data_IF_873981936308
#
_entry.id   IF_873981936308
#
_cell.length_a   1.000
_cell.length_b   1.000
_cell.length_c   1.000
_cell.angle_alpha   90.00
_cell.angle_beta   90.00
_cell.angle_gamma   90.00
#
_symmetry.space_group_name_H-M   'P 1'
#
loop_
_entity.id
_entity.type
_entity.pdbx_description
1 polymer ?
#
# COMPACT_ATOMS: atom_id res chain seq x y z
N UNK A 1 1.33 -21.90 7.21
CA UNK A 1 2.49 -21.85 6.43
C UNK A 1 3.50 -20.88 6.23
N UNK A 2 3.13 -19.32 6.16
CA UNK A 2 4.02 -18.24 5.94
C UNK A 2 4.95 -18.19 6.89
N UNK A 3 4.41 -18.72 8.67
CA UNK A 3 5.74 -18.45 9.13
C UNK A 3 6.60 -19.35 9.43
N UNK A 4 6.63 -20.39 8.56
CA UNK A 4 7.73 -21.17 8.34
C UNK A 4 8.52 -21.05 6.81
N UNK A 5 8.50 -20.15 6.09
CA UNK A 5 9.53 -19.55 5.49
C UNK A 5 10.59 -18.61 6.14
N UNK A 6 11.94 -19.44 5.92
CA UNK A 6 13.23 -19.27 6.17
C UNK A 6 13.65 -17.81 4.87
N UNK A 7 14.41 -17.40 5.60
CA UNK A 7 14.80 -16.04 4.60
C UNK A 7 14.44 -15.03 4.88
N UNK A 8 15.21 -13.75 4.20
CA UNK A 8 14.77 -12.59 4.62
C UNK A 8 14.05 -11.87 3.45
N UNK A 9 12.43 -12.61 3.47
CA UNK A 9 11.55 -12.12 2.78
C UNK A 9 10.89 -11.67 3.67
N UNK A 10 10.55 -10.30 3.22
CA UNK A 10 9.49 -9.63 4.22
C UNK A 10 7.32 -9.42 3.53
N UNK A 11 6.98 -9.12 4.39
CA UNK A 11 5.84 -9.22 3.48
C UNK A 11 5.08 -8.06 4.07
N UNK A 12 4.62 -7.29 3.21
CA UNK A 12 3.25 -6.43 3.42
C UNK A 12 2.06 -7.04 3.92
N UNK A 13 1.12 -7.08 4.73
CA UNK A 13 0.37 -7.45 5.22
C UNK A 13 -1.07 -6.60 4.93
N UNK A 14 -1.23 -6.76 3.31
CA UNK A 14 -3.22 -5.70 3.20
C UNK A 14 -4.47 -6.34 3.52
N UNK A 15 -4.95 -5.81 4.64
CA UNK A 15 -5.89 -6.24 5.33
C UNK A 15 -7.19 -5.94 4.88
N UNK A 16 -7.92 -6.09 3.10
CA UNK A 16 -8.70 -5.84 2.70
C UNK A 16 -10.27 -6.11 3.20
N UNK A 17 -10.30 -6.21 4.24
CA UNK A 17 -11.33 -6.68 5.31
C UNK A 17 -12.56 -5.17 6.06
N UNK A 18 -13.50 -5.96 6.28
CA UNK A 18 -14.13 -4.88 7.48
C UNK A 18 -13.82 -5.37 8.76
N UNK A 19 -13.63 -4.45 9.66
CA UNK A 19 -13.17 -4.90 11.11
C UNK A 19 -11.72 -5.43 10.99
N UNK A 20 -10.74 -4.67 10.60
CA UNK A 20 -9.31 -5.25 10.54
C UNK A 20 -8.55 -5.15 12.01
N UNK A 21 -9.17 -5.05 12.79
CA UNK A 21 -9.04 -5.25 14.25
C UNK A 21 -9.04 -6.65 14.71
N UNK A 22 -10.03 -7.20 13.60
CA UNK A 22 -10.48 -8.46 13.93
C UNK A 22 -9.49 -9.49 13.83
N UNK A 23 -8.54 -9.63 12.53
CA UNK A 23 -7.88 -9.89 12.26
C UNK A 23 -6.07 -9.91 12.15
N UNK A 24 -5.45 -8.47 12.69
CA UNK A 24 -4.36 -7.90 12.46
C UNK A 24 -3.53 -9.03 13.83
N UNK A 25 -4.25 -9.16 15.15
CA UNK A 25 -3.48 -10.05 15.63
C UNK A 25 -3.20 -11.31 15.34
N UNK A 26 -3.56 -12.04 14.07
CA UNK A 26 -3.06 -13.30 14.04
C UNK A 26 -1.94 -13.38 12.72
N UNK A 27 -1.50 -12.02 12.50
CA UNK A 27 -0.24 -11.71 11.74
C UNK A 27 0.52 -11.57 12.42
N UNK A 28 0.63 -10.67 13.89
CA UNK A 28 2.00 -10.61 14.74
C UNK A 28 2.60 -11.87 14.85
N UNK A 29 1.89 -13.25 14.71
CA UNK A 29 3.31 -14.35 15.34
C UNK A 29 4.04 -14.43 13.73
N UNK A 30 3.78 -14.05 12.73
CA UNK A 30 4.38 -14.08 11.46
C UNK A 30 6.03 -13.29 11.55
N UNK A 31 6.77 -13.31 12.08
CA UNK A 31 8.07 -12.68 12.17
C UNK A 31 8.36 -12.41 10.22
N UNK A 32 8.08 -12.47 9.51
CA UNK A 32 8.31 -11.71 8.23
C UNK A 32 6.88 -11.18 7.77
N UNK A 33 5.76 -10.78 8.25
CA UNK A 33 4.89 -9.70 7.97
C UNK A 33 6.07 -8.20 8.76
N UNK A 34 6.08 -7.57 8.17
CA UNK A 34 6.93 -6.01 7.88
C UNK A 34 5.96 -4.89 7.88
N UNK A 35 5.24 -4.89 7.03
CA UNK A 35 4.01 -3.66 7.25
C UNK A 35 2.37 -4.32 7.37
N UNK A 36 1.74 -3.30 8.21
CA UNK A 36 0.87 -3.98 8.00
C UNK A 36 -0.50 -2.76 7.48
N UNK A 37 -1.02 -2.92 6.35
CA UNK A 37 -1.88 -1.88 5.66
C UNK A 37 -3.37 -2.13 5.91
N UNK A 38 -3.86 -1.42 5.94
CA UNK A 38 -5.56 -1.09 7.07
C UNK A 38 -6.42 -0.04 5.95
N UNK A 39 -7.45 -0.06 5.10
CA UNK A 39 -8.36 0.83 4.74
C UNK A 39 -8.88 2.20 5.52
N UNK A 40 -8.67 3.18 5.62
CA UNK A 40 -9.52 3.77 6.12
C UNK A 40 -10.97 4.10 6.41
N UNK A 41 -11.44 3.80 5.61
CA UNK A 41 -12.97 3.33 5.43
C UNK A 41 -13.43 1.57 6.10
N UNK A 42 -12.92 0.68 6.49
CA UNK A 42 -13.01 -0.40 6.70
C UNK A 42 -12.77 -0.02 8.95
N UNK A 43 -12.07 0.73 9.21
CA UNK A 43 -12.47 0.97 10.95
C UNK A 43 -12.15 2.53 11.24
N UNK A 44 -12.26 2.75 12.56
CA UNK A 44 -11.97 3.85 13.28
C UNK A 44 -11.09 3.77 14.34
N UNK A 45 -10.48 2.59 14.67
CA UNK A 45 -9.21 2.56 15.58
C UNK A 45 -8.05 2.50 14.77
N UNK A 46 -7.36 3.57 14.00
CA UNK A 46 -6.38 3.97 13.48
C UNK A 46 -5.21 3.80 14.14
N UNK A 47 -5.61 4.74 15.12
CA UNK A 47 -4.69 4.85 16.19
C UNK A 47 -4.27 3.71 17.06
N UNK A 48 -5.42 2.81 17.24
CA UNK A 48 -4.87 1.85 18.30
C UNK A 48 -4.18 0.59 17.58
N UNK A 49 -4.34 0.59 16.15
CA UNK A 49 -3.89 -0.34 15.16
C UNK A 49 -2.34 0.32 14.81
N UNK A 50 -2.09 1.43 14.69
CA UNK A 50 -0.80 1.87 14.58
C UNK A 50 0.33 1.81 16.07
N UNK A 51 -0.48 2.14 17.10
CA UNK A 51 0.15 1.92 18.03
C UNK A 51 0.30 0.60 18.88
N UNK A 52 -0.50 -0.57 18.16
CA UNK A 52 -0.36 -1.73 17.96
C UNK A 52 0.56 -2.44 17.20
N UNK A 53 0.95 -2.50 16.03
CA UNK A 53 1.65 -2.72 14.98
C UNK A 53 3.28 -2.02 15.49
N UNK A 54 3.46 -0.58 16.04
CA UNK A 54 4.79 -0.09 16.13
C UNK A 54 4.93 -1.13 17.61
N UNK A 55 4.39 -1.59 18.35
CA UNK A 55 4.92 -2.42 19.56
C UNK A 55 5.44 -3.78 19.02
N UNK A 56 4.84 -4.05 17.91
CA UNK A 56 5.59 -5.25 17.49
C UNK A 56 6.71 -5.45 16.77
N UNK A 57 6.94 -3.75 16.50
CA UNK A 57 7.82 -3.64 15.59
C UNK A 57 7.75 -3.62 14.10
N UNK A 58 6.54 -3.45 13.43
CA UNK A 58 6.26 -3.37 12.25
C UNK A 58 5.71 -2.05 12.09
N UNK A 59 5.94 -1.60 10.68
CA UNK A 59 5.05 -0.18 10.23
C UNK A 59 3.61 -0.40 9.96
N UNK A 60 3.05 0.55 10.00
CA UNK A 60 1.77 0.65 9.28
C UNK A 60 1.35 1.39 8.69
N UNK A 61 0.16 1.14 8.11
CA UNK A 61 0.12 1.93 6.88
C UNK A 61 -1.54 2.01 6.78
N UNK A 62 -2.45 3.40 6.08
CA UNK A 62 -3.41 3.52 5.98
C UNK A 62 -3.57 3.50 4.29
N UNK A 63 -4.49 2.74 3.63
CA UNK A 63 -4.87 2.76 2.25
C UNK A 63 -6.63 3.76 2.05
N UNK A 64 -6.49 4.55 0.92
CA UNK A 64 -7.49 5.15 0.80
C UNK A 64 -8.00 4.70 -0.95
N UNK A 65 -9.48 4.32 -0.95
CA UNK A 65 -10.29 4.07 -2.06
C UNK A 65 -10.13 5.51 -2.68
N UNK A 66 -10.17 4.77 -3.99
CA UNK A 66 -10.23 6.38 -4.92
C UNK A 66 -10.79 7.47 -5.07
N UNK A 67 -12.34 7.08 -4.33
CA UNK A 67 -13.71 8.20 -4.31
C UNK A 67 -13.00 8.42 -2.65
N UNK A 68 -12.44 7.87 -1.94
CA UNK A 68 -12.06 8.88 -0.51
C UNK A 68 -11.48 9.79 -0.08
N UNK A 69 -11.73 11.31 0.37
CA UNK A 69 -11.15 12.09 0.81
C UNK A 69 -10.32 12.00 1.45
N UNK A 70 -9.12 13.30 1.42
CA UNK A 70 -7.75 12.99 1.69
C UNK A 70 -8.12 13.13 3.61
N UNK A 71 -8.77 14.48 3.70
CA UNK A 71 -9.44 14.58 5.12
C UNK A 71 -9.74 13.21 5.91
N UNK A 72 -10.08 12.24 5.41
CA UNK A 72 -10.36 11.16 6.01
C UNK A 72 -9.07 10.39 6.98
N UNK A 73 -7.66 11.00 6.43
CA UNK A 73 -6.54 10.55 6.85
C UNK A 73 -5.87 11.42 7.52
N UNK A 74 -6.30 13.43 7.95
CA UNK A 74 -5.57 14.11 8.12
C UNK A 74 -5.26 13.93 9.69
N UNK A 75 -6.65 13.68 10.75
CA UNK A 75 -6.09 12.84 12.47
C UNK A 75 -5.27 12.05 12.47
N UNK A 76 -5.19 11.61 11.61
CA UNK A 76 -3.78 9.92 12.10
C UNK A 76 -2.75 10.18 11.40
N UNK A 77 -1.93 11.29 10.38
CA UNK A 77 -0.71 10.90 9.78
C UNK A 77 0.57 11.22 10.32
N UNK A 78 0.19 11.57 11.95
CA UNK A 78 1.62 11.31 13.00
C UNK A 78 1.89 10.19 13.39
N UNK A 79 0.60 9.48 13.05
CA UNK A 79 0.88 7.28 13.81
C UNK A 79 1.17 6.65 12.68
N UNK A 80 0.85 7.45 11.56
CA UNK A 80 1.40 6.25 9.88
C UNK A 80 2.56 6.49 9.34
N UNK A 81 3.67 5.91 9.25
CA UNK A 81 4.85 5.15 8.48
C UNK A 81 4.26 5.12 7.30
N UNK A 82 3.35 5.35 6.27
CA UNK A 82 3.17 5.45 4.84
C UNK A 82 1.66 5.70 4.52
N UNK A 83 1.36 6.09 3.42
CA UNK A 83 -0.13 6.42 2.98
C UNK A 83 -0.07 5.53 1.60
N UNK A 84 -1.15 4.92 1.38
CA UNK A 84 -1.24 4.13 0.25
C UNK A 84 -2.79 4.74 -0.21
N UNK A 85 -2.39 4.97 -1.93
CA UNK A 85 -3.43 5.18 -2.46
C UNK A 85 -3.98 4.29 -3.41
N UNK A 86 -5.77 3.17 -3.40
CA UNK A 86 -5.86 3.13 -4.04
C UNK A 86 -5.63 3.37 -5.89
N UNK A 87 -4.98 2.72 -6.84
CA UNK A 87 -5.63 3.42 -8.03
C UNK A 87 -6.57 2.32 -9.52
N UNK A 88 -7.08 1.57 -8.34
CA UNK A 88 -8.24 0.24 -8.92
C UNK A 88 -9.17 0.77 -7.55
N UNK A 89 -10.35 0.34 -7.72
CA UNK A 89 -11.53 -0.36 -6.63
C UNK A 89 -11.16 -1.66 -6.98
N UNK A 90 -10.92 -1.74 -5.06
CA UNK A 90 -10.53 -2.49 -4.30
C UNK A 90 -11.83 -3.82 -5.05
N UNK A 91 -11.52 -5.22 -4.21
CA UNK A 91 -12.24 -6.30 -4.64
C UNK A 91 -11.69 -7.13 -6.23
N UNK A 92 -11.26 -7.10 -7.03
CA UNK A 92 -11.21 -7.52 -8.39
C UNK A 92 -9.50 -7.24 -8.83
N UNK A 93 -8.77 -8.09 -9.16
CA UNK A 93 -7.33 -7.85 -10.01
C UNK A 93 -7.95 -7.66 -11.45
N UNK A 94 -6.55 -7.13 -11.70
CA UNK A 94 -6.45 -6.60 -13.57
C UNK A 94 -7.03 -5.57 -13.74
N UNK A 95 -7.75 -4.54 -13.06
CA UNK A 95 -8.49 -3.88 -13.08
C UNK A 95 -7.93 -2.86 -13.76
N UNK A 96 -8.32 -1.50 -14.55
CA UNK A 96 -7.04 -0.49 -15.55
C UNK A 96 -6.95 0.60 -14.50
N UNK A 97 -6.08 1.10 -14.36
CA UNK A 97 -5.47 2.04 -13.91
C UNK A 97 -6.23 3.42 -13.67
N UNK A 98 -6.77 4.02 -12.07
CA UNK A 98 -7.52 5.32 -12.71
C UNK A 98 -6.63 6.84 -12.18
N UNK A 99 -6.07 6.97 -13.56
CA UNK A 99 -5.22 8.25 -13.50
C UNK A 99 -5.84 9.17 -13.06
N UNK A 100 -6.89 9.58 -12.52
CA UNK A 100 -7.86 10.64 -11.77
C UNK A 100 -7.67 10.49 -10.47
N UNK A 101 -7.34 9.37 -9.72
CA UNK A 101 -6.60 9.37 -8.66
C UNK A 101 -5.00 10.20 -8.19
N UNK A 102 -4.12 10.33 -9.17
CA UNK A 102 -3.02 11.13 -9.70
C UNK A 102 -3.11 12.65 -8.68
N UNK A 103 -4.25 13.62 -9.14
CA UNK A 103 -4.56 14.77 -8.71
C UNK A 103 -4.61 14.92 -7.00
N UNK A 104 -5.40 13.80 -6.26
CA UNK A 104 -5.01 14.05 -4.87
C UNK A 104 -4.02 13.62 -4.37
N UNK A 105 -2.95 11.99 -4.85
CA UNK A 105 -1.78 11.91 -4.46
C UNK A 105 -0.70 13.20 -4.58
N UNK A 106 -0.51 13.86 -5.86
CA UNK A 106 0.37 15.30 -6.06
C UNK A 106 -0.34 16.27 -4.95
N UNK A 107 -1.56 16.24 -4.31
CA UNK A 107 -2.01 17.75 -3.29
C UNK A 107 -1.53 17.01 -1.96
N UNK A 108 -1.97 15.31 -1.82
CA UNK A 108 -1.12 14.62 -0.52
C UNK A 108 0.68 15.34 -0.56
N UNK A 109 1.18 14.64 -1.36
CA UNK A 109 2.51 14.70 -1.34
C UNK A 109 3.16 16.46 -1.40
N UNK A 110 2.28 17.33 -1.89
CA UNK A 110 2.71 18.90 -2.02
C UNK A 110 2.19 18.96 -0.23
N UNK A 111 1.15 18.57 0.69
CA UNK A 111 0.90 18.42 2.28
C UNK A 111 1.86 17.97 2.83
N UNK A 112 2.66 16.94 2.39
CA UNK A 112 3.31 15.95 3.39
C UNK A 112 4.68 15.40 2.80
N UNK A 113 5.53 16.18 2.71
CA UNK A 113 6.58 15.94 1.26
C UNK A 113 7.09 14.54 1.84
N UNK A 114 7.54 14.41 3.34
CA UNK A 114 8.27 13.51 4.08
C UNK A 114 7.63 12.21 4.23
N UNK A 115 6.12 11.89 4.00
CA UNK A 115 5.14 11.00 4.16
C UNK A 115 5.73 10.42 2.86
N UNK A 116 5.94 9.19 3.09
CA UNK A 116 6.11 8.29 2.16
C UNK A 116 4.70 7.76 1.48
N UNK A 117 4.73 7.30 -0.02
CA UNK A 117 3.35 7.67 -0.71
C UNK A 117 3.48 5.95 -1.40
N UNK A 118 2.57 5.08 -0.94
CA UNK A 118 2.09 3.77 -2.03
C UNK A 118 1.29 3.86 -3.16
N UNK A 119 1.05 3.29 -4.36
CA UNK A 119 0.32 3.47 -5.21
C UNK A 119 -0.02 1.73 -5.32
N UNK A 120 -0.83 1.53 -5.27
CA UNK A 120 -1.73 -0.12 -5.48
C UNK A 120 -2.53 0.01 -6.74
N UNK A 121 -2.63 -0.67 -7.56
CA UNK A 121 -3.55 -0.86 -8.43
C UNK A 121 -3.34 -0.66 -9.74
N UNK A 122 -3.45 -1.76 -10.91
CA UNK A 122 -3.03 -1.03 -12.33
C UNK A 122 -1.50 -1.24 -12.56
N UNK A 123 -0.84 -0.88 -11.84
CA UNK A 123 0.75 -1.04 -11.93
C UNK A 123 1.57 -1.65 -13.35
N UNK A 124 1.86 -0.38 -13.95
CA UNK A 124 3.04 -1.50 -15.27
C UNK A 124 4.33 -0.76 -15.50
N UNK A 125 4.88 -0.70 -16.44
CA UNK A 125 5.87 -0.12 -17.07
C UNK A 125 5.18 1.33 -17.25
N UNK A 126 3.78 1.52 -17.88
CA UNK A 126 3.68 2.81 -18.68
C UNK A 126 2.59 3.33 -17.75
N UNK A 127 2.65 3.10 -16.73
CA UNK A 127 2.10 3.93 -15.35
C UNK A 127 2.68 3.57 -14.18
N UNK A 128 3.91 3.17 -14.18
CA UNK A 128 4.85 3.82 -12.60
C UNK A 128 5.25 4.72 -13.17
N UNK A 129 5.82 5.24 -13.81
CA UNK A 129 6.02 6.42 -14.07
C UNK A 129 5.44 8.20 -13.67
N UNK A 130 3.88 7.86 -14.15
CA UNK A 130 2.87 8.55 -13.43
C UNK A 130 2.93 8.82 -12.33
N UNK A 131 3.16 7.66 -11.50
CA UNK A 131 2.77 7.32 -9.82
C UNK A 131 4.27 8.00 -9.64
N UNK A 132 5.62 7.86 -10.15
CA UNK A 132 6.88 8.75 -9.22
C UNK A 132 6.29 10.33 -9.67
N UNK A 133 6.22 10.70 -10.83
CA UNK A 133 5.59 11.92 -11.20
C UNK A 133 4.85 12.79 -10.23
N UNK A 134 3.69 12.07 -9.49
CA UNK A 134 2.78 12.15 -8.80
C UNK A 134 3.56 12.36 -7.19
N UNK A 135 4.23 11.98 -6.90
CA UNK A 135 5.46 11.57 -5.80
C UNK A 135 5.13 10.36 -5.17
N UNK A 136 4.81 9.60 -5.74
CA UNK A 136 4.74 8.37 -5.04
C UNK A 136 6.05 7.52 -5.10
N UNK A 137 6.66 7.11 -3.67
CA UNK A 137 8.00 6.41 -3.62
C UNK A 137 7.87 5.20 -3.49
N UNK A 138 6.90 4.35 -3.41
CA UNK A 138 6.69 3.05 -3.66
C UNK A 138 5.63 2.66 -4.06
N UNK A 139 5.58 1.45 -5.13
CA UNK A 139 4.27 0.85 -5.88
C UNK A 139 4.05 -0.82 -5.75
N UNK A 140 2.57 -0.77 -6.36
CA UNK A 140 2.43 -2.50 -5.70
C UNK A 140 2.17 -3.11 -7.28
N UNK A 141 2.55 -3.91 -7.80
CA UNK A 141 2.48 -4.37 -9.16
C UNK A 141 2.15 -5.86 -9.07
N UNK A 142 1.16 -6.22 -8.89
CA UNK A 142 0.36 -7.70 -8.97
C UNK A 142 0.08 -8.60 -10.39
N UNK A 143 -0.29 -7.95 -11.18
CA UNK A 143 -1.11 -8.48 -12.28
C UNK A 143 -0.09 -8.45 -13.34
N UNK A 144 0.46 -7.72 -13.27
CA UNK A 144 1.43 -7.20 -14.51
C UNK A 144 2.94 -8.18 -14.34
N UNK A 145 2.95 -8.53 -13.08
CA UNK A 145 4.64 -9.10 -12.49
C UNK A 145 3.83 -10.88 -12.44
N UNK A 146 3.10 -11.07 -12.00
CA UNK A 146 2.23 -12.33 -11.84
C UNK A 146 2.28 -13.03 -12.91
N UNK A 147 1.45 -12.21 -13.74
CA UNK A 147 1.09 -12.67 -15.03
C UNK A 147 2.15 -12.83 -16.67
N UNK A 148 3.19 -12.54 -15.77
CA UNK A 148 4.23 -12.88 -17.08
C UNK A 148 5.02 -14.06 -17.27
N UNK A 149 5.28 -13.94 -18.42
CA UNK A 149 6.45 -16.09 -18.29
C UNK A 149 7.78 -15.66 -17.63
N UNK A 150 8.02 -14.34 -17.60
CA UNK A 150 9.71 -14.36 -16.91
C UNK A 150 9.40 -12.99 -16.10
N UNK A 151 9.21 -13.66 -14.78
CA UNK A 151 8.42 -12.84 -13.23
C UNK A 151 10.15 -11.90 -13.46
N UNK A 152 11.20 -12.03 -13.44
CA UNK A 152 12.29 -11.66 -13.30
C UNK A 152 12.72 -10.11 -14.16
N UNK A 153 12.32 -10.87 -15.41
CA UNK A 153 11.93 -9.85 -16.85
C UNK A 153 11.13 -8.47 -16.23
N UNK A 154 9.42 -8.97 -16.12
CA UNK A 154 8.61 -8.10 -15.40
C UNK A 154 9.32 -6.96 -14.56
N UNK A 155 9.91 -7.66 -13.56
CA UNK A 155 10.34 -6.56 -12.49
C UNK A 155 11.28 -5.82 -13.17
N UNK A 156 12.26 -6.23 -13.99
CA UNK A 156 13.61 -5.33 -14.28
C UNK A 156 12.43 -4.16 -15.30
N UNK A 157 11.61 -4.79 -15.99
CA UNK A 157 10.93 -3.53 -16.87
C UNK A 157 10.31 -2.40 -16.12
N UNK A 158 9.76 -2.68 -15.28
CA UNK A 158 8.92 -2.10 -14.05
C UNK A 158 10.09 -0.69 -13.46
N UNK A 159 10.97 -1.50 -12.83
CA UNK A 159 12.44 -0.43 -12.24
C UNK A 159 12.89 0.55 -13.60
N UNK A 160 13.02 -0.23 -14.30
CA UNK A 160 13.88 0.91 -15.57
C UNK A 160 12.79 1.70 -16.21
N UNK A 161 11.54 1.64 -15.80
CA UNK A 161 10.46 2.66 -16.42
C UNK A 161 10.39 4.06 -15.11
N UNK A 162 10.84 3.90 -14.43
CA UNK A 162 10.46 4.55 -13.27
C UNK A 162 12.39 5.71 -12.95
N UNK A 163 13.14 5.21 -13.86
CA UNK A 163 14.48 6.05 -13.98
C UNK A 163 14.63 7.44 -14.50
#
# INVERSE_FOLDING_TARGET
>A
ELASLDGDVKFDVHLMVQHPEEYVDHWYACSCADRFIVHAEATSMVHELADHAHGHGNEFIVALNPDTPLERIEPYQQSLDAVQFMTVYPGLQGQSFLSDVLPKVRRFHGQYPEMPIMLDGGISPSTAPLCAQAGASMVVSGSFILGAIDIRQAIQELEASVV
#
